data_IF_069156164550
#
_entry.id   IF_069156164550
#
_cell.length_a   1.000
_cell.length_b   1.000
_cell.length_c   1.000
_cell.angle_alpha   90.00
_cell.angle_beta   90.00
_cell.angle_gamma   90.00
#
_symmetry.space_group_name_H-M   'P 1'
#
loop_
_entity.id
_entity.type
_entity.pdbx_description
1 polymer ?
#
# COMPACT_ATOMS: atom_id res chain seq x y z
N UNK A 1 -16.95 -32.13 -0.60
CA UNK A 1 -15.85 -32.83 -0.80
C UNK A 1 -15.07 -31.34 -0.69
N UNK A 2 -13.54 -32.45 0.06
CA UNK A 2 -13.04 -31.58 0.74
C UNK A 2 -11.33 -31.87 -0.24
N UNK A 3 -10.97 -30.53 -0.31
CA UNK A 3 -10.04 -30.08 -1.82
C UNK A 3 -8.69 -30.79 -1.13
N UNK A 4 -8.17 -31.65 -2.00
CA UNK A 4 -6.68 -32.25 -1.40
C UNK A 4 -5.58 -31.77 -2.43
N UNK A 5 -5.86 -32.19 -3.94
CA UNK A 5 -4.75 -32.10 -4.72
C UNK A 5 -5.58 -30.77 -6.12
N UNK A 6 -4.49 -30.29 -6.69
CA UNK A 6 -5.22 -29.02 -7.56
C UNK A 6 -3.64 -29.50 -8.53
N UNK A 7 -4.37 -29.83 -9.96
CA UNK A 7 -3.51 -29.83 -11.12
C UNK A 7 -3.98 -29.18 -12.17
N UNK A 8 -2.66 -28.36 -12.20
CA UNK A 8 -2.43 -27.61 -13.23
C UNK A 8 -2.62 -28.37 -14.92
N UNK A 9 -3.25 -28.02 -15.69
CA UNK A 9 -3.09 -28.60 -17.16
C UNK A 9 -2.85 -27.66 -18.26
N UNK A 10 -2.29 -27.24 -19.29
CA UNK A 10 -2.18 -26.54 -20.08
C UNK A 10 -1.59 -27.47 -21.23
N UNK A 11 -1.90 -27.36 -22.54
CA UNK A 11 -1.58 -27.31 -23.71
C UNK A 11 -2.03 -29.09 -24.20
N UNK A 12 -2.62 -29.86 -23.10
CA UNK A 12 -3.44 -31.46 -22.70
C UNK A 12 -2.19 -31.66 -22.00
N UNK A 13 -0.81 -31.18 -21.43
CA UNK A 13 -0.27 -31.78 -20.38
C UNK A 13 -0.34 -31.32 -19.09
N UNK A 14 -0.18 -31.87 -17.90
CA UNK A 14 0.02 -31.49 -16.58
C UNK A 14 1.51 -31.01 -16.36
N UNK A 15 0.99 -29.79 -16.86
CA UNK A 15 2.33 -28.59 -15.71
C UNK A 15 3.27 -28.93 -14.53
N UNK A 16 1.82 -29.22 -13.69
CA UNK A 16 2.28 -28.64 -12.08
C UNK A 16 1.04 -29.28 -11.46
N UNK A 17 1.00 -30.30 -10.25
CA UNK A 17 0.58 -30.72 -9.27
C UNK A 17 0.91 -30.10 -8.44
N UNK A 18 -0.22 -29.49 -7.45
CA UNK A 18 -0.43 -29.24 -5.64
C UNK A 18 -0.87 -29.69 -4.86
N UNK A 19 -0.37 -30.59 -3.64
CA UNK A 19 -1.06 -31.25 -2.44
C UNK A 19 -1.56 -29.86 -1.80
N UNK A 20 -2.66 -29.98 -0.69
CA UNK A 20 -3.36 -28.83 -0.32
C UNK A 20 -3.19 -29.77 1.08
N UNK A 21 -3.01 -29.20 2.45
CA UNK A 21 -2.36 -29.75 3.77
C UNK A 21 -3.01 -28.53 4.28
N UNK A 22 -3.83 -28.92 5.36
CA UNK A 22 -4.66 -28.14 6.36
C UNK A 22 -3.67 -28.53 7.93
N UNK A 23 -3.14 -27.42 8.61
CA UNK A 23 -2.11 -27.23 9.61
C UNK A 23 -2.67 -25.93 10.56
N UNK A 24 -2.01 -26.68 11.28
CA UNK A 24 -2.27 -25.30 12.61
C UNK A 24 -1.22 -25.00 13.25
N UNK A 25 -0.69 -23.55 12.67
CA UNK A 25 0.68 -22.78 12.84
C UNK A 25 0.44 -21.58 12.45
N UNK A 26 1.76 -20.67 12.65
CA UNK A 26 2.04 -19.39 12.85
C UNK A 26 2.26 -19.18 11.10
N UNK A 27 1.46 -18.47 10.49
CA UNK A 27 1.48 -18.50 8.79
C UNK A 27 3.50 -17.58 8.59
N UNK A 28 3.96 -18.09 7.35
CA UNK A 28 4.82 -17.41 7.00
C UNK A 28 5.15 -16.15 6.72
N UNK A 29 6.01 -15.50 7.64
CA UNK A 29 6.27 -14.27 7.63
C UNK A 29 5.37 -13.38 8.62
N UNK A 30 4.88 -13.95 9.72
CA UNK A 30 4.44 -13.61 10.82
C UNK A 30 5.67 -13.85 12.15
N UNK A 31 5.14 -13.42 13.07
CA UNK A 31 6.11 -13.51 14.62
C UNK A 31 5.79 -14.49 15.01
N UNK A 32 6.48 -15.31 16.57
CA UNK A 32 5.79 -16.08 17.17
C UNK A 32 4.84 -15.09 18.41
N UNK A 33 4.76 -14.75 18.07
CA UNK A 33 3.91 -14.09 19.12
C UNK A 33 2.98 -13.66 18.60
N UNK A 34 2.35 -14.39 17.06
CA UNK A 34 1.03 -14.62 17.30
C UNK A 34 0.29 -15.78 16.87
N UNK A 35 -0.72 -15.79 17.40
CA UNK A 35 -1.69 -17.23 17.64
C UNK A 35 -1.51 -18.13 16.59
N UNK A 36 -1.46 -19.56 16.71
CA UNK A 36 -1.32 -20.30 15.93
C UNK A 36 -3.07 -20.18 15.52
N UNK A 37 -2.93 -20.63 13.85
CA UNK A 37 -4.12 -20.81 13.25
C UNK A 37 -4.37 -21.51 12.33
N UNK A 38 -5.52 -21.88 12.04
CA UNK A 38 -5.56 -23.20 11.06
C UNK A 38 -5.25 -22.64 9.30
N UNK A 39 -4.09 -23.06 8.82
CA UNK A 39 -3.34 -22.66 7.48
C UNK A 39 -3.49 -23.75 6.22
N UNK A 40 -3.75 -23.10 5.24
CA UNK A 40 -3.76 -24.50 4.06
C UNK A 40 -2.35 -24.13 3.63
N UNK A 41 -1.51 -24.97 3.72
CA UNK A 41 -0.58 -25.05 3.30
C UNK A 41 -0.68 -25.80 1.55
N UNK A 42 -0.05 -24.77 0.61
CA UNK A 42 -0.12 -25.41 -0.59
C UNK A 42 1.21 -26.00 -1.40
N UNK A 43 1.63 -27.03 -1.48
CA UNK A 43 3.10 -27.41 -1.67
C UNK A 43 3.03 -28.32 -3.64
N UNK A 44 3.75 -28.28 -3.82
CA UNK A 44 4.43 -28.48 -4.86
C UNK A 44 4.56 -30.48 -4.70
N UNK A 45 3.89 -30.86 -5.54
CA UNK A 45 3.38 -32.52 -5.47
C UNK A 45 5.39 -32.88 -5.52
N UNK A 46 5.87 -32.61 -6.75
CA UNK A 46 7.03 -32.98 -6.64
C UNK A 46 8.21 -33.05 -5.64
N UNK A 47 8.55 -31.62 -4.78
CA UNK A 47 9.99 -31.69 -4.25
C UNK A 47 9.39 -31.23 -3.03
N UNK A 48 7.54 -31.45 -3.08
CA UNK A 48 7.43 -31.05 -1.36
C UNK A 48 7.25 -29.34 -1.07
N UNK A 49 7.94 -28.63 -1.99
CA UNK A 49 8.20 -26.88 -1.36
C UNK A 49 6.76 -26.43 -1.46
N UNK A 50 7.40 -25.72 0.22
CA UNK A 50 5.66 -24.92 0.33
C UNK A 50 5.80 -23.44 -0.46
N UNK A 51 4.57 -23.27 -1.50
CA UNK A 51 4.45 -22.34 -2.59
C UNK A 51 3.73 -21.33 -1.59
N UNK A 52 2.50 -21.92 -1.32
CA UNK A 52 1.48 -20.99 -0.95
C UNK A 52 1.29 -21.25 0.67
N UNK A 53 0.50 -20.41 1.08
CA UNK A 53 -0.44 -20.45 2.08
C UNK A 53 -1.84 -19.82 2.10
N UNK A 54 -3.12 -20.70 2.48
CA UNK A 54 -4.26 -20.03 2.32
C UNK A 54 -4.38 -19.71 3.92
N UNK A 55 -5.13 -18.61 4.65
CA UNK A 55 -5.44 -18.70 5.46
C UNK A 55 -6.19 -17.44 5.78
N UNK A 56 -7.08 -16.80 6.99
CA UNK A 56 -7.93 -15.83 7.37
C UNK A 56 -7.04 -14.99 7.78
N UNK A 57 -7.73 -13.84 6.94
CA UNK A 57 -7.08 -12.69 7.65
C UNK A 57 -8.06 -11.61 8.10
N UNK A 58 -8.37 -11.11 9.21
CA UNK A 58 -10.06 -10.32 9.80
C UNK A 58 -11.06 -11.20 9.03
N UNK A 59 -11.87 -11.07 8.35
CA UNK A 59 -13.08 -12.05 7.65
C UNK A 59 -12.79 -12.65 6.73
N UNK A 60 -11.43 -12.34 5.67
CA UNK A 60 -11.48 -12.78 4.31
C UNK A 60 -10.40 -13.88 4.12
N UNK A 61 -10.39 -15.25 3.46
CA UNK A 61 -9.74 -15.71 2.88
C UNK A 61 -8.64 -15.23 2.13
N UNK A 62 -7.45 -15.55 2.30
CA UNK A 62 -6.20 -15.09 1.21
C UNK A 62 -5.45 -15.96 0.80
N UNK A 63 -4.38 -15.80 -0.11
CA UNK A 63 -3.99 -16.47 -0.58
C UNK A 63 -2.43 -15.98 -0.91
N UNK A 64 -1.32 -16.98 0.31
CA UNK A 64 -0.25 -15.67 -0.12
C UNK A 64 1.10 -16.98 -0.65
N UNK A 65 2.56 -16.47 -1.25
CA UNK A 65 3.54 -17.10 -1.60
C UNK A 65 4.34 -17.31 -0.52
N UNK A 66 4.84 -18.43 -0.42
CA UNK A 66 6.25 -18.52 0.40
C UNK A 66 7.26 -18.25 -0.64
N UNK A 67 8.59 -18.16 0.16
CA UNK A 67 9.88 -17.82 0.12
C UNK A 67 10.22 -17.07 -0.91
N UNK A 68 9.27 -15.70 -1.39
CA UNK A 68 9.68 -14.73 -2.05
C UNK A 68 10.11 -13.67 -0.71
N UNK A 69 10.58 -12.85 -0.45
CA UNK A 69 10.61 -11.76 0.24
C UNK A 69 9.34 -10.63 0.28
N UNK A 70 8.38 -11.43 1.03
CA UNK A 70 6.91 -11.58 0.35
C UNK A 70 6.28 -10.76 2.14
N UNK A 71 6.91 -10.20 3.07
CA UNK A 71 6.38 -9.46 3.88
C UNK A 71 6.13 -8.09 3.41
N UNK A 72 6.10 -7.30 2.42
CA UNK A 72 5.70 -5.98 1.08
C UNK A 72 4.21 -6.85 0.70
N UNK A 73 4.21 -8.08 0.47
CA UNK A 73 2.83 -8.35 -0.44
C UNK A 73 1.88 -8.82 0.58
N UNK A 74 1.87 -9.35 1.84
CA UNK A 74 1.29 -9.02 3.32
C UNK A 74 1.15 -7.93 3.28
N UNK A 75 1.95 -7.10 4.19
CA UNK A 75 1.55 -5.94 4.71
C UNK A 75 0.91 -4.94 3.43
N UNK A 76 0.83 -5.11 2.37
CA UNK A 76 0.19 -4.24 1.21
C UNK A 76 -0.85 -4.97 1.12
N UNK A 77 -1.49 -6.08 1.37
CA UNK A 77 -2.50 -6.80 1.75
C UNK A 77 -3.96 -6.27 2.74
N UNK A 78 -2.99 -6.27 3.93
CA UNK A 78 -3.31 -5.91 5.34
C UNK A 78 -4.03 -4.09 4.78
N UNK A 79 -2.69 -3.83 4.92
CA UNK A 79 -2.99 -2.12 4.43
C UNK A 79 -4.03 -1.46 3.47
N UNK A 80 -4.35 -2.58 2.24
CA UNK A 80 -5.52 -1.93 1.20
C UNK A 80 -6.06 -2.48 2.31
N UNK A 81 -7.16 -3.14 3.29
CA UNK A 81 -8.10 -4.03 3.95
C UNK A 81 -8.15 -2.58 5.00
N UNK A 82 -7.56 -2.58 5.43
CA UNK A 82 -7.26 -1.69 6.63
C UNK A 82 -8.04 0.13 5.95
N UNK A 83 -6.64 0.26 4.91
CA UNK A 83 -7.70 1.58 4.27
C UNK A 83 -8.81 1.67 3.25
N UNK A 84 -9.07 0.82 3.16
CA UNK A 84 -10.85 0.44 2.94
C UNK A 84 -11.82 0.46 3.71
N UNK A 85 -11.51 0.12 4.68
CA UNK A 85 -12.10 0.00 6.69
C UNK A 85 -12.32 1.89 6.55
N UNK A 86 -11.35 2.18 6.30
CA UNK A 86 -10.95 3.61 6.72
C UNK A 86 -11.84 4.86 5.44
N UNK A 87 -11.48 4.56 4.34
CA UNK A 87 -12.10 5.26 3.48
C UNK A 87 -13.51 5.52 4.10
N UNK A 88 -14.58 4.46 4.24
CA UNK A 88 -15.91 5.04 4.81
C UNK A 88 -16.04 6.78 5.35
N UNK A 89 -14.99 6.87 6.52
CA UNK A 89 -14.67 7.88 7.25
C UNK A 89 -13.84 8.97 6.86
N UNK A 90 -12.82 8.55 6.35
CA UNK A 90 -11.57 9.67 5.28
C UNK A 90 -11.37 8.69 4.28
N UNK A 91 -11.57 9.48 3.20
CA UNK A 91 -11.31 8.90 1.65
C UNK A 91 -9.97 8.86 1.48
N UNK A 92 -9.11 9.73 2.69
CA UNK A 92 -7.30 10.59 2.06
C UNK A 92 -6.57 9.26 3.46
N UNK A 93 -7.45 8.21 4.16
CA UNK A 93 -6.86 7.90 4.78
C UNK A 93 -5.55 6.85 4.93
N UNK A 94 -3.95 7.30 5.35
CA UNK A 94 -3.25 6.65 5.48
C UNK A 94 -3.17 5.41 6.17
N UNK A 95 -2.40 4.57 5.90
CA UNK A 95 -2.03 3.07 6.88
C UNK A 95 -0.69 2.90 6.99
N UNK A 96 0.03 3.29 8.24
CA UNK A 96 1.29 2.64 8.90
C UNK A 96 1.13 1.31 9.42
N UNK A 97 1.53 0.04 9.00
CA UNK A 97 1.86 -0.93 9.55
C UNK A 97 3.02 -0.71 10.60
N UNK A 98 2.55 -0.81 11.89
CA UNK A 98 3.88 -0.91 12.86
C UNK A 98 4.26 -1.83 13.22
N UNK A 99 3.33 -3.29 13.43
CA UNK A 99 4.00 -4.39 13.64
C UNK A 99 2.23 -5.09 13.36
N UNK A 100 2.76 -6.93 13.41
CA UNK A 100 1.52 -7.46 12.93
C UNK A 100 0.48 -7.43 13.58
N UNK A 101 0.14 -7.05 14.45
CA UNK A 101 -0.99 -6.34 15.07
C UNK A 101 -1.46 -5.21 15.39
N UNK A 102 -0.28 -4.26 15.42
CA UNK A 102 -0.54 -3.19 15.53
C UNK A 102 -0.30 -1.73 14.61
N UNK A 103 -1.58 -0.66 13.95
CA UNK A 103 -1.43 -0.34 12.87
C UNK A 103 -1.77 1.07 13.27
N UNK A 104 -1.40 2.32 12.44
CA UNK A 104 -1.30 3.68 13.03
C UNK A 104 -2.28 4.13 11.55
N UNK A 105 -3.12 5.14 12.03
CA UNK A 105 -4.15 5.15 10.96
C UNK A 105 -4.08 6.58 11.01
N UNK A 106 -3.45 7.19 10.19
CA UNK A 106 -3.44 8.98 9.35
C UNK A 106 -5.07 9.31 9.29
N UNK A 107 -5.70 10.31 9.63
CA UNK A 107 -6.91 10.93 9.55
C UNK A 107 -7.29 11.95 9.10
N UNK A 108 -7.57 12.76 8.64
CA UNK A 108 -7.95 14.47 8.95
C UNK A 108 -9.15 14.19 10.21
N UNK A 109 -8.58 15.65 11.13
CA UNK A 109 -9.06 15.78 12.55
C UNK A 109 -10.54 15.66 12.15
N UNK A 110 -10.81 16.34 11.69
CA UNK A 110 -12.18 16.24 11.34
C UNK A 110 -13.39 14.78 12.09
N UNK A 111 -12.46 13.83 11.45
CA UNK A 111 -12.94 12.36 11.21
C UNK A 111 -13.22 11.73 12.50
N UNK A 112 -11.69 11.62 13.15
CA UNK A 112 -11.18 11.30 14.54
C UNK A 112 -11.83 11.09 15.43
N UNK A 113 -12.97 11.68 15.88
CA UNK A 113 -13.99 11.51 16.83
C UNK A 113 -15.00 10.58 16.30
N UNK A 114 -15.86 10.87 15.17
CA UNK A 114 -16.33 9.26 14.83
C UNK A 114 -15.66 8.14 14.31
N UNK A 115 -14.69 8.16 13.81
CA UNK A 115 -14.07 6.84 13.68
C UNK A 115 -13.62 6.33 15.30
N UNK A 116 -13.31 7.28 16.29
CA UNK A 116 -13.29 6.42 17.69
C UNK A 116 -14.43 6.35 18.43
N UNK A 117 -15.63 6.97 18.03
CA UNK A 117 -16.80 7.20 18.41
C UNK A 117 -17.20 7.49 20.24
N UNK A 118 -18.22 7.57 20.36
CA UNK A 118 -18.43 7.76 21.85
C UNK A 118 -17.91 6.25 23.11
N UNK A 119 -16.93 6.95 23.95
CA UNK A 119 -15.71 6.43 24.73
C UNK A 119 -15.03 5.19 23.69
N UNK A 120 -15.10 5.07 22.72
CA UNK A 120 -14.34 4.29 21.99
C UNK A 120 -14.85 2.85 21.23
N UNK A 121 -16.75 3.01 21.48
CA UNK A 121 -17.24 2.05 21.28
C UNK A 121 -17.07 1.88 19.86
N UNK A 122 -16.69 2.61 18.68
CA UNK A 122 -16.58 2.54 16.96
C UNK A 122 -15.39 1.57 16.56
N UNK A 123 -14.13 2.69 17.61
CA UNK A 123 -12.89 1.61 16.89
C UNK A 123 -12.36 0.99 17.71
N UNK A 124 -13.26 0.43 19.15
CA UNK A 124 -13.36 -1.04 19.33
C UNK A 124 -13.98 -2.28 18.86
N UNK A 125 -14.93 -1.78 18.08
CA UNK A 125 -15.47 -2.37 16.93
C UNK A 125 -14.69 -3.04 15.60
N UNK A 126 -14.02 -1.84 15.10
CA UNK A 126 -13.37 -1.62 14.03
C UNK A 126 -11.95 -2.38 14.13
N UNK A 127 -11.30 -2.55 15.33
CA UNK A 127 -10.60 -3.52 16.19
C UNK A 127 -11.04 -5.01 15.99
N UNK A 128 -11.99 -5.45 16.44
CA UNK A 128 -12.39 -6.55 16.60
C UNK A 128 -12.80 -7.30 14.95
N UNK A 129 -13.17 -6.61 14.26
CA UNK A 129 -13.30 -7.00 13.00
C UNK A 129 -12.00 -7.23 12.31
N UNK A 130 -11.19 -6.08 12.52
CA UNK A 130 -9.75 -6.20 11.66
C UNK A 130 -8.65 -7.52 12.66
N UNK A 131 -9.11 -7.63 13.85
CA UNK A 131 -8.65 -8.36 14.43
C UNK A 131 -6.71 -7.79 15.29
N UNK A 132 -6.57 -6.27 15.02
CA UNK A 132 -5.61 -5.53 14.60
C UNK A 132 -5.92 -4.62 15.71
N UNK A 133 -5.11 -4.00 16.56
CA UNK A 133 -4.61 -2.38 17.07
C UNK A 133 -4.53 -1.66 16.50
N UNK A 134 -5.52 -0.42 16.63
CA UNK A 134 -5.36 0.91 15.97
C UNK A 134 -5.39 2.05 16.41
N UNK A 135 -3.88 2.79 16.18
CA UNK A 135 -3.80 3.84 16.62
C UNK A 135 -4.34 4.99 15.70
N UNK A 136 -5.05 5.54 16.15
CA UNK A 136 -5.83 7.17 15.00
C UNK A 136 -5.14 8.22 15.43
N UNK A 137 -4.53 8.32 14.49
CA UNK A 137 -3.40 9.96 14.40
C UNK A 137 -4.06 10.75 13.77
N UNK A 138 -4.39 12.17 13.97
CA UNK A 138 -4.38 13.32 13.15
C UNK A 138 -3.16 13.19 11.97
N UNK A 139 -3.49 13.52 11.11
CA UNK A 139 -2.47 13.62 9.57
C UNK A 139 -2.14 14.88 9.76
N UNK A 140 -0.79 14.69 9.72
CA UNK A 140 0.32 15.91 9.68
C UNK A 140 0.40 16.55 8.37
N UNK A 141 0.58 17.83 8.40
CA UNK A 141 1.12 18.46 7.01
C UNK A 141 2.09 17.26 6.55
N UNK A 142 2.93 16.65 6.99
CA UNK A 142 3.68 16.32 6.18
C UNK A 142 3.73 14.99 5.60
N UNK A 143 2.82 14.43 6.06
CA UNK A 143 2.06 12.54 6.11
C UNK A 143 1.39 12.56 4.43
N UNK A 144 1.37 13.61 3.21
CA UNK A 144 1.00 13.55 2.28
C UNK A 144 1.10 12.56 1.39
N UNK A 145 1.77 11.29 1.68
CA UNK A 145 2.75 10.70 0.68
C UNK A 145 2.93 9.55 0.86
N UNK A 146 2.05 8.16 0.62
CA UNK A 146 2.46 7.03 0.81
C UNK A 146 1.81 6.35 -0.27
N UNK A 147 1.39 6.42 -1.17
CA UNK A 147 1.19 5.06 -2.53
C UNK A 147 2.58 5.12 -3.03
N UNK A 148 3.29 3.40 -2.98
CA UNK A 148 4.32 2.67 -3.13
C UNK A 148 4.95 3.40 -4.37
N UNK A 149 4.75 4.05 -5.09
CA UNK A 149 5.01 4.86 -6.06
C UNK A 149 5.16 6.43 -6.13
N UNK A 150 4.75 6.78 -5.01
CA UNK A 150 4.74 8.22 -4.61
C UNK A 150 6.50 8.66 -4.01
N UNK A 151 6.72 9.87 -4.68
CA UNK A 151 8.01 10.06 -4.88
C UNK A 151 8.79 11.79 -4.11
N UNK A 152 8.81 11.70 -2.97
CA UNK A 152 9.33 12.89 -1.83
C UNK A 152 10.18 13.49 -2.77
N UNK A 153 9.56 14.72 -2.61
CA UNK A 153 10.05 15.98 -3.26
C UNK A 153 10.34 17.11 -2.22
N UNK A 154 11.37 18.23 -2.77
CA UNK A 154 10.86 19.76 -2.48
C UNK A 154 10.60 20.42 -3.50
N UNK A 155 9.78 21.11 -3.40
CA UNK A 155 9.38 22.81 -4.59
C UNK A 155 10.06 23.44 -3.88
N UNK A 156 10.51 24.36 -5.36
CA UNK A 156 11.02 25.58 -5.27
C UNK A 156 10.74 26.01 -6.70
N UNK A 157 11.02 27.76 -6.37
CA UNK A 157 10.12 28.63 -7.88
C UNK A 157 11.38 29.49 -8.03
N UNK A 158 11.44 29.40 -9.12
CA UNK A 158 12.39 30.45 -9.95
C UNK A 158 11.51 31.54 -10.25
N UNK A 159 12.42 32.57 -11.19
CA UNK A 159 12.27 33.50 -11.93
C UNK A 159 11.55 32.88 -13.77
N UNK A 160 11.79 31.47 -13.55
CA UNK A 160 11.73 31.59 -15.04
C UNK A 160 11.01 29.47 -15.16
N UNK A 161 10.59 29.21 -14.42
CA UNK A 161 10.81 27.89 -13.93
C UNK A 161 9.98 27.03 -12.56
N UNK A 162 8.94 26.30 -12.82
CA UNK A 162 9.11 25.53 -11.29
C UNK A 162 9.77 24.30 -11.34
N UNK A 163 10.45 24.15 -9.94
CA UNK A 163 11.50 22.93 -10.14
C UNK A 163 11.18 22.27 -8.76
N UNK A 164 10.68 20.76 -9.05
CA UNK A 164 10.83 19.84 -8.21
C UNK A 164 12.10 19.04 -7.79
N UNK A 165 12.44 19.07 -6.51
CA UNK A 165 13.97 18.03 -6.48
C UNK A 165 13.38 16.71 -5.48
N UNK A 166 13.90 15.65 -6.49
CA UNK A 166 13.83 14.50 -5.59
C UNK A 166 14.93 13.86 -5.54
N UNK A 167 15.30 12.28 -4.75
CA UNK A 167 16.48 11.80 -4.56
C UNK A 167 17.12 11.23 -5.77
N UNK A 168 18.31 11.48 -5.85
CA UNK A 168 19.02 11.19 -7.19
C UNK A 168 19.21 9.58 -7.74
N UNK A 169 18.55 8.84 -7.13
CA UNK A 169 18.64 7.83 -7.45
C UNK A 169 17.15 7.17 -8.09
N UNK A 170 16.62 8.64 -8.42
CA UNK A 170 15.55 8.22 -9.83
C UNK A 170 15.96 8.85 -11.15
N UNK A 171 17.57 9.44 -11.30
CA UNK A 171 17.72 10.30 -12.41
C UNK A 171 17.46 9.48 -13.40
N UNK A 172 17.19 10.05 -14.39
CA UNK A 172 16.69 9.03 -15.93
C UNK A 172 15.46 8.10 -15.45
N UNK A 173 14.55 7.98 -14.62
CA UNK A 173 13.34 7.38 -14.74
C UNK A 173 12.36 8.95 -14.85
N UNK A 174 11.32 8.65 -15.07
CA UNK A 174 10.00 9.29 -15.33
C UNK A 174 8.97 9.85 -14.06
N UNK A 175 8.54 10.72 -13.82
CA UNK A 175 7.84 10.87 -12.87
C UNK A 175 6.51 11.51 -13.43
N UNK A 176 4.96 11.17 -13.11
CA UNK A 176 3.84 11.68 -13.43
C UNK A 176 3.74 12.88 -12.40
N UNK A 177 3.09 13.49 -12.10
CA UNK A 177 2.88 14.86 -11.67
C UNK A 177 1.44 15.12 -11.48
N UNK A 178 0.71 15.15 -10.30
CA UNK A 178 -0.56 15.40 -10.13
C UNK A 178 -0.84 16.59 -9.49
N UNK A 179 -1.97 17.24 -9.34
CA UNK A 179 -2.63 18.13 -8.35
C UNK A 179 -4.05 17.89 -8.44
N UNK A 180 -3.75 17.85 -6.90
CA UNK A 180 -5.38 17.34 -6.45
C UNK A 180 -6.16 15.90 -6.54
N UNK A 181 -5.58 15.20 -7.13
CA UNK A 181 -5.62 13.91 -7.94
C UNK A 181 -5.66 14.11 -9.07
N UNK A 182 -5.38 14.98 -9.71
CA UNK A 182 -5.97 15.31 -11.18
C UNK A 182 -4.43 15.16 -11.73
N UNK A 183 -4.82 14.52 -12.90
CA UNK A 183 -3.20 14.31 -13.93
C UNK A 183 -2.60 15.37 -14.35
N UNK A 184 -1.64 15.85 -14.33
CA UNK A 184 -1.25 17.55 -15.15
C UNK A 184 -0.57 16.73 -16.44
N UNK A 185 0.78 15.99 -16.08
CA UNK A 185 1.80 15.38 -16.98
C UNK A 185 2.75 14.56 -16.66
N UNK A 186 3.51 13.53 -17.85
CA UNK A 186 4.84 13.18 -17.36
C UNK A 186 5.85 13.74 -17.65
N UNK A 187 7.46 13.72 -16.96
CA UNK A 187 8.34 13.80 -17.06
C UNK A 187 9.41 13.13 -16.80
N UNK A 188 10.39 13.18 -17.18
CA UNK A 188 12.09 12.83 -17.14
C UNK A 188 12.70 13.57 -16.17
N UNK A 189 13.34 12.40 -15.11
CA UNK A 189 13.80 13.10 -14.11
C UNK A 189 15.72 13.31 -14.50
N UNK A 190 16.27 14.76 -14.17
CA UNK A 190 16.91 15.48 -14.65
C UNK A 190 18.25 14.79 -13.59
N UNK A 191 19.42 15.04 -14.51
CA UNK A 191 20.98 14.42 -13.62
C UNK A 191 20.85 14.90 -12.40
N UNK A 192 20.66 15.54 -11.52
CA UNK A 192 20.53 16.00 -10.18
C UNK A 192 19.25 15.80 -9.69
N UNK A 193 18.52 14.93 -9.49
CA UNK A 193 17.39 14.37 -9.40
C UNK A 193 16.41 15.45 -9.50
N UNK A 194 16.22 16.44 -10.65
CA UNK A 194 15.68 17.71 -10.60
C UNK A 194 14.31 17.61 -12.12
N UNK A 195 13.36 17.95 -11.52
CA UNK A 195 12.18 18.21 -12.98
C UNK A 195 12.05 19.69 -12.83
N UNK A 196 11.99 20.42 -13.92
CA UNK A 196 12.34 21.53 -14.57
C UNK A 196 11.14 22.02 -15.45
N UNK A 197 9.98 22.50 -14.53
CA UNK A 197 8.85 22.87 -15.59
C UNK A 197 8.76 24.09 -15.83
N UNK A 198 9.06 24.39 -17.45
CA UNK A 198 9.36 26.37 -17.33
C UNK A 198 7.87 27.02 -17.01
N UNK A 199 7.47 28.24 -16.53
CA UNK A 199 6.75 28.98 -16.05
C UNK A 199 5.61 29.32 -17.41
N UNK A 200 6.18 29.63 -18.43
CA UNK A 200 5.50 29.85 -19.75
C UNK A 200 4.44 29.27 -20.12
N UNK A 201 5.03 27.22 -19.87
CA UNK A 201 4.71 26.36 -20.82
C UNK A 201 2.74 26.50 -20.31
N UNK A 202 1.96 25.80 -20.84
CA UNK A 202 0.60 25.13 -20.20
C UNK A 202 0.50 24.61 -19.25
N UNK A 203 1.68 23.61 -18.95
CA UNK A 203 1.84 22.48 -18.03
C UNK A 203 1.90 23.35 -16.31
N UNK A 204 3.02 24.74 -16.26
CA UNK A 204 3.27 24.98 -15.41
C UNK A 204 1.82 26.43 -15.00
N UNK A 205 1.12 26.61 -15.86
CA UNK A 205 -0.08 27.61 -15.73
C UNK A 205 -0.77 26.79 -15.35
N UNK A 206 -1.58 25.51 -15.92
CA UNK A 206 -2.44 24.49 -15.04
C UNK A 206 -1.88 23.84 -13.48
N UNK A 207 -0.53 23.71 -13.17
CA UNK A 207 -0.25 23.75 -12.15
C UNK A 207 -0.02 24.67 -11.50
N UNK A 208 -0.02 25.91 -11.44
CA UNK A 208 -0.40 27.09 -10.72
C UNK A 208 -1.68 27.55 -10.04
N UNK A 209 -2.63 26.92 -11.47
CA UNK A 209 -4.08 27.44 -11.59
C UNK A 209 -4.82 26.72 -10.31
N UNK A 210 -4.27 24.88 -10.24
CA UNK A 210 -4.92 23.89 -9.76
C UNK A 210 -4.32 23.92 -8.15
N UNK A 211 -3.08 23.95 -8.50
CA UNK A 211 -2.55 24.11 -6.97
C UNK A 211 -2.32 25.16 -6.23
N UNK A 212 -3.11 25.20 -4.80
CA UNK A 212 -3.00 26.48 -4.13
C UNK A 212 -1.95 26.76 -2.95
N UNK A 213 -1.71 25.30 -2.57
CA UNK A 213 -0.31 25.18 -1.60
C UNK A 213 0.45 23.92 -2.22
N UNK A 214 1.73 23.49 -1.88
CA UNK A 214 2.59 22.30 -2.07
C UNK A 214 2.32 21.24 -2.04
N UNK A 215 1.24 21.17 -0.59
CA UNK A 215 0.53 20.09 -0.19
C UNK A 215 -0.43 19.67 -1.76
N UNK A 216 -1.07 20.09 -2.30
CA UNK A 216 -1.85 19.82 -3.71
C UNK A 216 -1.15 19.32 -4.73
N UNK A 217 0.33 19.17 -4.51
CA UNK A 217 0.91 18.47 -5.75
C UNK A 217 1.80 17.27 -5.90
N UNK A 218 1.41 16.23 -6.17
CA UNK A 218 1.82 15.17 -6.00
C UNK A 218 3.03 14.22 -7.16
N UNK A 219 4.00 13.81 -6.85
CA UNK A 219 4.98 12.85 -7.67
C UNK A 219 4.93 11.80 -7.62
N UNK A 220 4.11 10.43 -8.77
CA UNK A 220 4.58 9.34 -8.83
C UNK A 220 5.68 8.65 -9.56
N UNK A 221 6.49 8.09 -9.43
CA UNK A 221 7.52 7.41 -9.80
C UNK A 221 6.98 6.67 -11.34
N UNK A 222 7.21 6.87 -12.48
CA UNK A 222 6.58 5.85 -13.57
C UNK A 222 7.28 4.91 -13.90
N UNK A 223 6.86 3.45 -13.36
CA UNK A 223 7.79 2.26 -14.03
C UNK A 223 7.56 2.32 -15.71
N UNK A 224 8.49 1.23 -16.15
CA UNK A 224 8.14 1.00 -17.72
C UNK A 224 8.58 -0.54 -17.32
#
# INVERSE_FOLDING_TARGET
NVLDTVVFVKDGQIQKVYDLELKVKVPSGMTESDLARPVIEIRNFDDNTLEHEIYTFGEENVIVPVGKKTKIGIEKLAEDKIRETFKKYDPRAQVEILSENRVKVLVDEQYIPSIIGRGGTNINEIEKQLQVHVDVVKKDSEHYNLDANDLPFTFSESKIALIFTVSKEYTAMHADIYVNDEYITSTRIGKKGQIKIPKRSDVARNLMKLASSQNDIQLFLKDF
#
